data_IF_470211475218
#
_entry.id   IF_470211475218
#
_cell.length_a   1.000
_cell.length_b   1.000
_cell.length_c   1.000
_cell.angle_alpha   90.00
_cell.angle_beta   90.00
_cell.angle_gamma   90.00
#
_symmetry.space_group_name_H-M   'P 1'
#
loop_
_entity.id
_entity.type
_entity.pdbx_description
1 polymer ?
#
# COMPACT_ATOMS: atom_id res chain seq x y z
N UNK A 1 -0.70 -8.60 9.51
CA UNK A 1 -0.68 -7.23 9.69
C UNK A 1 1.22 -6.84 10.04
N UNK A 2 1.15 -5.50 9.72
CA UNK A 2 2.15 -4.68 10.15
C UNK A 2 2.33 -4.26 11.46
N UNK A 3 2.26 -4.34 12.19
CA UNK A 3 2.28 -3.57 14.27
C UNK A 3 3.16 -2.61 13.95
N UNK A 4 2.37 -1.31 13.42
CA UNK A 4 3.29 -0.30 13.45
C UNK A 4 3.76 -0.20 14.95
N UNK A 5 4.63 0.28 15.86
CA UNK A 5 5.08 0.38 17.08
C UNK A 5 4.04 1.39 17.90
N UNK A 6 3.71 1.73 18.99
CA UNK A 6 3.07 2.92 19.35
C UNK A 6 3.88 3.32 21.20
N UNK A 7 4.01 4.11 21.43
CA UNK A 7 4.26 5.77 21.02
C UNK A 7 5.36 5.01 19.57
N UNK A 8 5.64 5.41 18.61
CA UNK A 8 6.45 5.67 17.52
C UNK A 8 7.92 6.45 17.68
N UNK A 9 8.72 5.90 18.17
CA UNK A 9 10.08 6.55 18.56
C UNK A 9 11.17 6.48 17.39
N UNK A 10 11.98 6.97 17.35
CA UNK A 10 13.15 7.72 16.05
C UNK A 10 14.03 6.34 16.21
N UNK A 11 13.79 5.51 17.37
CA UNK A 11 14.87 4.46 17.17
C UNK A 11 13.67 3.54 16.17
N UNK A 12 12.45 3.05 16.14
CA UNK A 12 11.56 2.34 15.66
C UNK A 12 11.74 2.67 14.07
N UNK A 13 11.71 3.92 13.93
CA UNK A 13 11.83 4.65 12.72
C UNK A 13 13.21 4.02 11.75
N UNK A 14 14.61 4.08 12.99
CA UNK A 14 15.98 3.47 12.46
C UNK A 14 15.71 2.31 12.55
N UNK A 15 14.68 0.96 13.08
CA UNK A 15 15.04 -0.06 13.14
C UNK A 15 14.37 -0.83 11.66
N UNK A 16 13.26 0.08 11.63
CA UNK A 16 12.48 -0.14 9.99
C UNK A 16 13.49 0.38 9.08
N UNK A 17 14.03 1.21 8.92
CA UNK A 17 14.71 1.54 7.72
C UNK A 17 16.27 0.26 7.60
N UNK A 18 16.53 -0.19 8.55
CA UNK A 18 17.91 -1.51 8.66
C UNK A 18 17.07 -2.56 8.12
N UNK A 19 15.93 -2.84 8.63
CA UNK A 19 15.21 -3.66 7.72
C UNK A 19 15.47 -3.86 6.74
N UNK A 20 14.72 -2.85 5.96
CA UNK A 20 14.05 -2.66 4.50
C UNK A 20 15.75 -2.89 3.82
N UNK A 21 16.79 -2.30 4.15
CA UNK A 21 18.01 -2.59 3.74
C UNK A 21 19.00 -3.73 3.87
N UNK A 22 17.84 -4.71 4.57
CA UNK A 22 18.39 -6.33 4.73
C UNK A 22 17.22 -6.93 4.15
N UNK A 23 15.97 -6.25 3.42
CA UNK A 23 14.92 -6.66 2.91
C UNK A 23 14.81 -7.55 1.89
N UNK A 24 16.70 -7.83 1.29
CA UNK A 24 16.43 -8.31 -0.18
C UNK A 24 15.29 -8.63 -1.25
N UNK A 25 15.54 -8.15 -2.20
CA UNK A 25 14.51 -8.43 -3.26
C UNK A 25 12.90 -8.90 -3.79
N UNK A 26 12.80 -9.20 -2.04
CA UNK A 26 11.08 -9.46 -1.90
C UNK A 26 10.28 -8.33 -1.16
N UNK A 27 10.86 -7.22 -0.69
CA UNK A 27 10.20 -6.02 -0.54
C UNK A 27 10.59 -4.91 -0.91
N UNK A 28 9.62 -3.80 -1.23
CA UNK A 28 10.20 -2.46 -1.75
C UNK A 28 8.97 -1.26 -1.06
N UNK A 29 9.87 -0.48 -0.47
CA UNK A 29 8.68 0.54 0.40
C UNK A 29 9.08 2.19 -0.24
N UNK A 30 8.33 2.87 -0.35
CA UNK A 30 8.34 4.51 -0.63
C UNK A 30 8.28 5.35 0.24
N UNK A 31 8.79 6.25 0.82
CA UNK A 31 8.44 7.20 1.79
C UNK A 31 7.58 8.26 1.01
N UNK A 32 6.15 8.77 1.72
CA UNK A 32 5.80 10.04 1.24
C UNK A 32 6.47 11.09 2.32
N UNK A 33 6.34 12.31 1.50
CA UNK A 33 7.67 13.41 1.88
C UNK A 33 6.33 14.35 1.28
N UNK A 34 5.83 15.27 1.68
CA UNK A 34 5.37 16.53 1.79
C UNK A 34 6.44 18.30 1.72
N UNK A 35 7.35 17.53 2.25
CA UNK A 35 8.65 18.51 2.13
C UNK A 35 9.15 19.18 3.75
N UNK A 36 7.91 18.78 4.05
CA UNK A 36 8.05 18.60 6.30
C UNK A 36 8.50 17.60 6.60
N UNK A 37 8.97 16.47 5.99
CA UNK A 37 9.63 15.27 6.13
C UNK A 37 8.80 14.36 5.92
N UNK A 38 8.91 12.98 6.51
CA UNK A 38 8.36 11.43 6.17
C UNK A 38 6.75 11.62 6.55
N UNK A 39 5.69 11.86 6.14
CA UNK A 39 4.57 11.57 6.34
C UNK A 39 3.76 10.33 6.27
N UNK A 40 4.14 9.53 5.73
CA UNK A 40 3.47 8.09 5.13
C UNK A 40 5.04 7.03 4.37
N UNK A 41 4.18 6.00 4.23
CA UNK A 41 5.30 4.72 3.63
C UNK A 41 4.49 4.04 3.06
N UNK A 42 3.92 3.78 1.36
CA UNK A 42 3.91 2.91 0.97
C UNK A 42 4.83 1.91 0.38
N UNK A 43 4.54 0.41 0.52
CA UNK A 43 5.14 -1.12 0.50
C UNK A 43 4.69 -1.75 -0.17
N UNK A 44 5.02 -2.44 -1.02
CA UNK A 44 5.15 -4.11 -1.66
C UNK A 44 5.78 -5.08 -1.25
N UNK A 45 5.42 -6.10 -0.66
CA UNK A 45 5.98 -7.23 -0.30
C UNK A 45 5.64 -8.21 -1.41
N UNK A 46 6.05 -9.76 -1.18
CA UNK A 46 6.24 -10.87 -1.55
C UNK A 46 6.37 -10.35 -3.35
N UNK A 47 7.36 -9.79 -3.51
CA UNK A 47 7.89 -9.56 -4.73
C UNK A 47 7.87 -10.49 -6.17
N UNK A 48 7.77 -11.64 -5.53
CA UNK A 48 8.09 -12.93 -6.63
C UNK A 48 7.10 -13.51 -6.48
N UNK A 49 5.79 -13.25 -5.89
CA UNK A 49 4.63 -14.14 -6.02
C UNK A 49 3.34 -12.82 -6.76
N UNK A 50 2.11 -12.78 -5.98
CA UNK A 50 1.36 -11.46 -6.21
C UNK A 50 1.51 -10.69 -5.18
N UNK A 51 2.23 -9.40 -5.31
CA UNK A 51 2.81 -8.86 -4.71
C UNK A 51 1.25 -7.89 -3.53
N UNK A 52 1.57 -7.76 -2.40
CA UNK A 52 0.90 -7.03 -1.66
C UNK A 52 1.20 -6.06 -1.50
N UNK A 53 0.18 -4.76 -1.58
CA UNK A 53 0.14 -3.45 -1.30
C UNK A 53 0.16 -3.28 -0.01
N UNK A 54 0.76 -2.48 1.07
CA UNK A 54 0.49 -2.32 2.47
C UNK A 54 0.71 -0.45 2.60
N UNK A 55 0.41 0.73 3.19
CA UNK A 55 0.69 1.42 3.48
C UNK A 55 -0.12 2.37 4.60
N UNK A 56 0.47 3.40 5.56
CA UNK A 56 -0.21 4.08 6.43
C UNK A 56 0.57 5.09 5.96
N UNK A 57 -0.18 6.42 7.17
CA UNK A 57 -0.48 7.61 6.82
C UNK A 57 -0.51 8.26 8.21
N UNK A 58 0.67 9.45 8.22
CA UNK A 58 0.35 10.43 10.27
C UNK A 58 -1.14 10.48 9.87
N UNK A 59 -1.97 10.69 10.99
CA UNK A 59 -3.28 11.06 11.39
C UNK A 59 -3.28 12.24 11.03
N UNK A 60 -2.70 13.49 11.32
CA UNK A 60 -2.65 14.67 10.70
C UNK A 60 -2.60 14.95 9.40
N UNK A 61 -2.25 14.00 8.15
CA UNK A 61 -2.26 14.17 6.79
C UNK A 61 -3.84 13.10 6.39
N UNK A 62 -4.56 12.76 7.25
CA UNK A 62 -5.46 12.40 6.63
C UNK A 62 -6.33 12.68 6.35
N UNK A 63 -7.12 12.41 4.55
CA UNK A 63 -8.30 13.35 3.92
C UNK A 63 -7.88 14.29 3.55
N UNK A 64 -6.39 14.78 3.30
CA UNK A 64 -5.79 15.41 2.29
C UNK A 64 -5.55 14.99 0.86
N UNK A 65 -5.78 13.38 0.55
CA UNK A 65 -5.31 13.19 -0.72
C UNK A 65 -4.34 12.45 -1.02
N UNK A 66 -3.07 13.18 0.40
CA UNK A 66 -1.72 12.87 -0.30
C UNK A 66 -1.52 10.95 -0.58
N UNK A 67 -2.46 9.77 0.09
CA UNK A 67 -2.30 8.41 -0.19
C UNK A 67 -3.17 8.19 -1.56
N UNK A 68 -4.09 8.76 -2.43
CA UNK A 68 -4.96 8.99 -3.12
C UNK A 68 -3.84 9.14 -4.52
N UNK A 69 -3.11 9.91 -4.59
CA UNK A 69 -2.59 10.79 -5.31
C UNK A 69 -0.85 9.48 -5.07
N UNK A 70 -0.19 9.06 -3.77
CA UNK A 70 0.86 8.45 -4.02
C UNK A 70 0.55 6.69 -4.26
N UNK A 71 -0.72 6.39 -4.43
CA UNK A 71 -0.86 4.71 -4.53
C UNK A 71 -0.65 4.14 -5.84
N UNK A 72 -1.16 5.24 -6.94
CA UNK A 72 -0.88 4.86 -8.42
C UNK A 72 0.32 5.13 -8.72
N UNK A 73 0.50 6.08 -7.76
CA UNK A 73 2.63 6.22 -8.35
C UNK A 73 3.12 5.41 -8.18
N UNK A 74 3.39 4.43 -6.94
CA UNK A 74 3.77 3.52 -6.23
C UNK A 74 3.77 1.98 -7.73
N UNK A 75 2.28 2.30 -7.53
CA UNK A 75 1.52 1.14 -8.39
C UNK A 75 2.29 0.94 -10.10
N UNK A 76 2.10 2.07 -10.29
CA UNK A 76 2.83 2.36 -12.02
C UNK A 76 4.58 2.01 -11.78
N UNK A 77 4.79 2.15 -10.47
CA UNK A 77 6.43 2.20 -10.28
C UNK A 77 6.16 0.22 -10.34
N UNK A 78 5.68 -0.60 -9.91
CA UNK A 78 5.37 -1.54 -9.43
C UNK A 78 5.33 -2.22 -10.96
N UNK A 79 4.87 -2.16 -11.54
CA UNK A 79 3.98 -2.41 -12.79
C UNK A 79 5.29 -2.17 -13.89
N UNK A 80 5.74 -1.05 -13.83
CA UNK A 80 6.82 -0.84 -15.23
C UNK A 80 8.07 -1.54 -14.57
N UNK A 81 8.41 -1.72 -13.09
CA UNK A 81 9.53 -2.24 -12.91
C UNK A 81 9.81 -3.61 -12.65
N UNK A 82 8.36 -4.23 -12.47
CA UNK A 82 8.53 -5.97 -12.60
C UNK A 82 7.19 -6.36 -13.63
N UNK A 83 7.84 -7.77 -13.67
CA UNK A 83 7.07 -8.77 -14.54
C UNK A 83 5.64 -8.73 -13.91
N UNK A 84 5.43 -8.54 -12.35
CA UNK A 84 3.79 -9.00 -12.20
C UNK A 84 2.46 -8.42 -12.71
N UNK A 85 1.70 -9.66 -12.83
CA UNK A 85 0.44 -9.44 -13.04
C UNK A 85 -0.95 -8.84 -12.71
N UNK A 86 -0.35 -9.00 -11.30
CA UNK A 86 -1.70 -7.98 -10.38
C UNK A 86 -1.01 -8.00 -8.92
N UNK A 87 -1.78 -6.81 -8.40
CA UNK A 87 -1.12 -6.97 -7.01
C UNK A 87 -2.48 -7.02 -5.65
N UNK A 88 -2.52 -7.71 -4.79
CA UNK A 88 -3.20 -7.85 -3.71
C UNK A 88 -3.50 -6.40 -2.93
N UNK A 89 -4.46 -6.48 -2.24
CA UNK A 89 -3.98 -5.61 -0.47
C UNK A 89 -5.26 -6.29 0.17
N UNK A 90 -4.78 -6.12 1.14
CA UNK A 90 -5.69 -6.23 2.61
C UNK A 90 -5.44 -4.88 3.35
N UNK A 91 -7.51 -4.77 3.96
CA UNK A 91 -7.44 -3.43 4.75
C UNK A 91 -8.44 -3.91 5.73
N UNK A 92 -8.85 -3.55 6.86
CA UNK A 92 -9.93 -4.19 7.56
C UNK A 92 -11.31 -3.23 7.38
N UNK A 93 -12.30 -4.53 7.47
CA UNK A 93 -13.87 -4.18 7.30
C UNK A 93 -14.12 -2.83 6.97
N UNK A 94 -13.84 -2.29 8.38
CA UNK A 94 -13.97 -1.02 8.83
C UNK A 94 -13.64 0.28 8.28
N UNK A 95 -12.17 0.16 7.74
CA UNK A 95 -11.00 0.78 7.20
C UNK A 95 -11.86 1.50 6.05
N UNK A 96 -12.67 2.50 5.95
CA UNK A 96 -13.76 3.28 5.02
C UNK A 96 -12.33 4.09 4.15
N UNK A 97 -11.07 4.70 4.83
CA UNK A 97 -10.51 5.38 3.87
C UNK A 97 -9.55 4.89 3.29
N UNK A 98 -9.20 3.57 3.49
CA UNK A 98 -8.17 2.61 2.87
C UNK A 98 -8.95 1.80 1.60
N UNK A 99 -10.67 1.60 1.67
CA UNK A 99 -11.03 0.82 0.78
C UNK A 99 -11.16 2.33 -0.30
N UNK A 100 -11.58 3.33 -0.15
CA UNK A 100 -11.81 4.57 -1.01
C UNK A 100 -10.35 4.86 -1.42
N UNK A 101 -9.45 4.80 -1.01
CA UNK A 101 -7.98 4.68 -1.60
C UNK A 101 -7.90 3.70 -2.38
N UNK A 102 -8.15 1.99 -2.11
CA UNK A 102 -8.34 0.82 -3.17
C UNK A 102 -8.90 1.38 -4.59
N UNK A 103 -9.90 1.20 -4.26
CA UNK A 103 -11.22 1.50 -4.97
C UNK A 103 -10.74 3.02 -6.37
N UNK A 104 -10.26 3.88 -5.68
CA UNK A 104 -9.36 5.12 -6.76
C UNK A 104 -8.45 4.41 -7.40
N UNK A 105 -7.52 3.90 -6.95
CA UNK A 105 -6.67 3.15 -7.75
C UNK A 105 -7.05 2.13 -8.83
N UNK A 106 -8.15 1.64 -8.45
CA UNK A 106 -8.61 0.66 -9.74
C UNK A 106 -8.67 -1.18 -8.71
N UNK A 107 -8.59 -1.08 -7.63
CA UNK A 107 -8.46 -2.57 -6.91
C UNK A 107 -10.36 -2.54 -7.13
N UNK A 108 -10.21 -3.68 -7.11
CA UNK A 108 -11.67 -4.59 -6.83
C UNK A 108 -11.84 -5.74 -5.85
N UNK A 109 -12.89 -5.51 -5.08
CA UNK A 109 -12.93 -6.47 -3.81
C UNK A 109 -12.98 -7.76 -3.86
N UNK A 110 -12.18 -8.43 -3.65
CA UNK A 110 -12.38 -10.19 -4.05
C UNK A 110 -12.70 -11.19 -2.26
N UNK A 111 -12.98 -11.85 -2.84
CA UNK A 111 -13.37 -12.69 -1.43
C UNK A 111 -15.34 -12.64 -1.35
N UNK A 112 -15.94 -13.93 -1.12
CA UNK A 112 -17.03 -13.60 0.08
C UNK A 112 -17.06 -12.87 0.91
N UNK A 113 -18.13 -12.30 1.18
CA UNK A 113 -18.33 -11.35 2.15
C UNK A 113 -18.80 -12.21 3.38
N UNK A 114 -17.87 -12.27 4.35
CA UNK A 114 -18.17 -13.78 5.31
C UNK A 114 -18.42 -12.91 6.32
N UNK A 115 -19.66 -13.38 7.61
CA UNK A 115 -20.15 -12.54 8.69
C UNK A 115 -19.03 -12.82 9.37
N UNK A 116 -18.29 -11.97 10.22
CA UNK A 116 -17.39 -11.96 10.98
C UNK A 116 -15.95 -11.61 10.57
N UNK A 117 -15.42 -11.58 9.25
CA UNK A 117 -14.18 -11.78 8.76
C UNK A 117 -14.13 -10.13 8.58
N UNK A 118 -12.75 -9.78 9.65
CA UNK A 118 -11.98 -8.61 9.98
C UNK A 118 -11.95 -7.88 8.50
N UNK A 119 -11.26 -8.28 7.62
CA UNK A 119 -10.37 -7.96 6.75
C UNK A 119 -10.76 -8.42 5.49
N UNK A 120 -11.13 -7.18 4.99
CA UNK A 120 -11.53 -7.01 3.21
C UNK A 120 -10.05 -7.38 2.43
N UNK A 121 -10.15 -8.50 1.43
CA UNK A 121 -9.45 -8.62 0.43
C UNK A 121 -9.41 -7.81 -0.78
N UNK A 122 -8.35 -6.98 -1.67
CA UNK A 122 -8.73 -6.58 -2.55
C UNK A 122 -8.03 -6.93 -3.91
N UNK A 123 -8.07 -7.27 -5.25
CA UNK A 123 -7.28 -7.14 -6.22
C UNK A 123 -6.80 -5.97 -7.03
N UNK A 124 -5.71 -5.75 -7.82
CA UNK A 124 -5.82 -5.20 -9.29
C UNK A 124 -4.56 -5.62 -10.16
N UNK A 125 -5.71 -6.09 -11.40
CA UNK A 125 -4.82 -6.92 -12.57
C UNK A 125 -4.08 -5.57 -13.04
N UNK A 126 -2.77 -5.96 -13.74
CA UNK A 126 -1.99 -5.06 -14.88
C UNK A 126 -2.94 -4.48 -15.70
N UNK A 127 -3.34 -5.27 -16.48
CA UNK A 127 -4.50 -5.10 -17.52
C UNK A 127 -5.32 -3.68 -17.51
N UNK A 128 -6.20 -3.98 -16.06
CA UNK A 128 -6.94 -2.81 -15.64
C UNK A 128 -6.63 -1.48 -15.15
N UNK A 129 -5.03 -1.63 -14.33
CA UNK A 129 -4.46 -0.76 -13.87
C UNK A 129 -4.23 0.28 -15.03
N UNK A 130 -3.41 -0.16 -16.41
CA UNK A 130 -3.47 0.96 -17.83
C UNK A 130 -4.37 1.05 -18.27
N UNK A 131 -5.36 0.29 -18.09
CA UNK A 131 -7.05 0.61 -18.83
C UNK A 131 -7.33 1.76 -18.66
N UNK A 132 -7.02 2.17 -16.78
CA UNK A 132 -8.10 3.16 -16.28
C UNK A 132 -7.38 4.64 -16.34
N UNK A 133 -5.67 4.33 -16.78
CA UNK A 133 -5.04 4.95 -17.37
C UNK A 133 -4.76 6.13 -18.71
N UNK A 134 -5.34 5.12 -19.39
CA UNK A 134 -5.63 5.28 -20.56
C UNK A 134 -7.09 6.57 -21.11
N UNK A 135 -7.71 7.13 -20.18
CA UNK A 135 -8.40 7.79 -20.40
C UNK A 135 -8.83 9.57 -19.25
#
# INVERSE_FOLDING_TARGET
MARVPHPYSAADARAWLAYQQQAHAREVAFALDDGTGLIGVISFRALDETPEIGYWLGREYWGKGYMSEAAPVALGWLFGATATHAVAARASTVNTASHAVLSRAGFTRTGPDVAGERDQTFRLDRAAFFACMMI
#
